data_IF_633704725881
#
_entry.id   IF_633704725881
#
_cell.length_a   1.000
_cell.length_b   1.000
_cell.length_c   1.000
_cell.angle_alpha   90.00
_cell.angle_beta   90.00
_cell.angle_gamma   90.00
#
_symmetry.space_group_name_H-M   'P 1'
#
loop_
_entity.id
_entity.type
_entity.pdbx_description
1 polymer ?
#
# COMPACT_ATOMS: atom_id res chain seq x y z
N UNK A 1 -29.17 19.23 4.27
CA UNK A 1 -28.75 18.95 3.30
C UNK A 1 -27.86 17.97 3.42
N UNK A 2 -28.04 16.99 2.09
CA UNK A 2 -27.12 15.48 2.02
C UNK A 2 -25.52 15.87 2.17
N UNK A 3 -25.03 15.43 3.04
CA UNK A 3 -23.17 15.11 3.13
C UNK A 3 -22.83 14.71 0.98
N UNK A 4 -23.66 13.88 0.35
CA UNK A 4 -23.41 13.69 -0.74
C UNK A 4 -23.05 15.00 -1.85
N UNK A 5 -24.59 15.79 -1.26
CA UNK A 5 -24.89 16.89 -2.29
C UNK A 5 -24.19 17.27 -1.99
N UNK A 6 -23.29 18.17 -1.01
CA UNK A 6 -22.32 19.02 -0.14
C UNK A 6 -20.89 18.78 -1.07
N UNK A 7 -20.58 17.26 -1.11
CA UNK A 7 -19.52 17.25 -1.96
C UNK A 7 -19.07 17.30 -3.12
N UNK A 8 -20.58 16.80 -3.40
CA UNK A 8 -20.63 16.94 -5.18
C UNK A 8 -20.49 18.61 -5.64
N UNK A 9 -21.02 19.20 -4.77
CA UNK A 9 -21.33 21.35 -5.04
C UNK A 9 -19.73 21.44 -4.93
N UNK A 10 -18.52 20.82 -4.13
CA UNK A 10 -17.28 21.13 -3.60
C UNK A 10 -16.61 20.49 -4.98
N UNK A 11 -16.45 19.18 -5.05
CA UNK A 11 -15.95 18.76 -6.55
C UNK A 11 -16.66 20.17 -7.63
N UNK A 12 -17.56 20.16 -8.37
CA UNK A 12 -17.87 21.16 -9.58
C UNK A 12 -16.91 22.65 -8.77
N UNK A 13 -17.15 23.26 -7.83
CA UNK A 13 -16.58 24.42 -7.70
C UNK A 13 -15.29 24.60 -7.76
N UNK A 14 -14.65 23.12 -7.22
CA UNK A 14 -13.18 22.52 -8.31
C UNK A 14 -12.69 23.03 -9.60
N UNK A 15 -13.58 22.36 -10.21
CA UNK A 15 -13.62 21.78 -11.07
C UNK A 15 -13.94 23.49 -12.01
N UNK A 16 -14.64 24.19 -11.97
CA UNK A 16 -14.77 25.92 -12.43
C UNK A 16 -14.13 26.72 -12.19
N UNK A 17 -13.41 26.29 -10.87
CA UNK A 17 -12.14 27.70 -10.30
C UNK A 17 -10.43 27.29 -10.49
N UNK A 18 -10.70 25.96 -11.56
CA UNK A 18 -8.93 25.99 -11.85
C UNK A 18 -8.22 25.15 -11.95
N UNK A 19 -9.02 23.73 -10.51
CA UNK A 19 -8.22 22.67 -9.52
C UNK A 19 -8.45 21.81 -10.68
N UNK A 20 -8.65 21.79 -11.90
CA UNK A 20 -9.28 20.52 -12.62
C UNK A 20 -7.74 19.45 -12.88
N UNK A 21 -6.66 19.12 -12.16
CA UNK A 21 -5.76 18.55 -12.00
C UNK A 21 -5.89 17.48 -10.80
N UNK A 22 -6.20 18.35 -9.63
CA UNK A 22 -6.81 17.91 -8.55
C UNK A 22 -8.03 16.88 -8.62
N UNK A 23 -9.39 17.23 -9.25
CA UNK A 23 -10.80 16.89 -9.87
C UNK A 23 -10.65 15.80 -10.52
N UNK A 24 -9.75 15.52 -11.30
CA UNK A 24 -9.49 14.78 -12.31
C UNK A 24 -9.11 13.62 -11.67
N UNK A 25 -8.16 13.78 -10.59
CA UNK A 25 -7.28 12.89 -9.92
C UNK A 25 -8.16 12.25 -8.41
N UNK A 26 -9.33 12.68 -8.14
CA UNK A 26 -10.19 12.59 -7.47
C UNK A 26 -11.23 11.61 -8.21
N UNK A 27 -12.16 11.82 -8.80
CA UNK A 27 -12.34 11.24 -10.55
C UNK A 27 -12.13 9.69 -10.30
N UNK A 28 -10.51 9.80 -11.07
CA UNK A 28 -9.74 8.81 -11.41
C UNK A 28 -9.63 7.72 -10.17
N UNK A 29 -9.05 8.28 -9.13
CA UNK A 29 -9.60 7.32 -7.84
C UNK A 29 -11.15 6.95 -7.43
N UNK A 30 -11.86 7.80 -7.08
CA UNK A 30 -13.36 7.11 -7.19
C UNK A 30 -13.73 5.96 -8.03
N UNK A 31 -13.33 6.03 -9.30
CA UNK A 31 -13.55 4.76 -10.24
C UNK A 31 -12.30 3.49 -10.23
N UNK A 32 -10.99 4.04 -9.73
CA UNK A 32 -10.46 3.05 -9.47
C UNK A 32 -11.01 1.89 -8.03
N UNK A 33 -11.16 2.86 -6.93
CA UNK A 33 -11.76 2.49 -5.41
C UNK A 33 -13.08 1.65 -5.75
N UNK A 34 -13.78 2.08 -7.11
CA UNK A 34 -14.68 1.13 -7.34
C UNK A 34 -14.60 -0.37 -7.82
N UNK A 35 -13.65 -0.53 -8.56
CA UNK A 35 -13.37 -1.40 -9.13
C UNK A 35 -12.29 -2.42 -8.11
N UNK A 36 -11.64 -1.60 -6.78
CA UNK A 36 -11.07 -2.25 -5.99
C UNK A 36 -12.36 -3.23 -4.85
N UNK A 37 -13.24 -1.97 -4.70
CA UNK A 37 -14.55 -2.85 -3.77
C UNK A 37 -14.70 -4.09 -4.45
N UNK A 38 -14.95 -3.90 -6.03
CA UNK A 38 -15.87 -5.53 -7.04
C UNK A 38 -14.23 -6.18 -6.62
N UNK A 39 -13.41 -6.12 -6.86
CA UNK A 39 -12.61 -7.53 -6.64
C UNK A 39 -12.33 -7.86 -5.15
N UNK A 40 -12.44 -7.16 -4.27
CA UNK A 40 -12.35 -7.77 -3.10
C UNK A 40 -13.95 -8.14 -2.60
N UNK A 41 -14.88 -7.65 -2.93
CA UNK A 41 -16.31 -8.57 -2.76
C UNK A 41 -16.04 -10.33 -3.28
N UNK A 42 -15.88 -10.08 -5.20
CA UNK A 42 -15.16 -11.17 -5.20
C UNK A 42 -14.55 -12.29 -4.75
N UNK A 43 -13.48 -11.65 -3.92
CA UNK A 43 -12.26 -12.24 -3.08
C UNK A 43 -13.40 -13.26 -2.31
N UNK A 44 -13.97 -12.17 -1.63
CA UNK A 44 -15.10 -12.78 -0.26
C UNK A 44 -15.70 -13.63 -0.73
N UNK A 45 -16.46 -14.01 -1.38
CA UNK A 45 -17.30 -14.90 -2.16
C UNK A 45 -16.36 -16.34 -2.84
N UNK A 46 -14.95 -16.35 -2.85
CA UNK A 46 -14.01 -17.12 -3.50
C UNK A 46 -13.18 -17.95 -2.20
N UNK A 47 -13.96 -17.28 -1.05
CA UNK A 47 -13.03 -18.28 0.22
C UNK A 47 -13.11 -19.69 -0.01
N UNK A 48 -11.88 -20.90 0.07
CA UNK A 48 -12.42 -22.07 0.46
C UNK A 48 -13.30 -22.73 1.45
N UNK A 49 -13.75 -23.97 1.52
CA UNK A 49 -14.23 -24.56 2.11
C UNK A 49 -13.80 -24.03 4.14
N UNK A 50 -12.39 -23.82 4.23
CA UNK A 50 -11.66 -23.58 5.27
C UNK A 50 -12.18 -21.98 5.69
N UNK A 51 -12.59 -21.34 4.69
CA UNK A 51 -12.13 -19.53 4.98
C UNK A 51 -11.16 -19.36 4.65
N UNK A 52 -10.17 -19.34 3.92
CA UNK A 52 -9.15 -19.25 3.49
C UNK A 52 -9.20 -18.49 2.54
N UNK A 53 -8.69 -16.91 2.09
CA UNK A 53 -8.49 -15.90 1.42
C UNK A 53 -7.85 -16.42 -0.04
N UNK A 54 -8.51 -15.94 -0.80
CA UNK A 54 -7.99 -16.92 -2.44
C UNK A 54 -6.91 -15.73 -2.90
N UNK A 55 -6.36 -15.28 -2.15
CA UNK A 55 -4.90 -14.48 -2.35
C UNK A 55 -4.05 -14.69 -1.57
N UNK A 56 -3.24 -15.16 -1.57
CA UNK A 56 -1.82 -15.25 -0.48
C UNK A 56 -0.85 -14.47 -0.71
N UNK A 57 -0.86 -14.44 0.55
CA UNK A 57 0.46 -12.94 0.94
C UNK A 57 1.16 -13.48 2.10
N UNK A 58 2.54 -13.21 2.03
CA UNK A 58 3.03 -14.22 2.73
C UNK A 58 3.95 -12.43 3.95
N UNK A 59 4.18 -13.11 5.04
CA UNK A 59 4.68 -12.40 6.10
C UNK A 59 6.56 -12.05 5.54
N UNK A 60 7.16 -10.67 5.81
CA UNK A 60 8.46 -10.51 5.36
C UNK A 60 8.28 -10.09 3.67
N UNK A 61 7.62 -10.55 3.13
CA UNK A 61 7.60 -9.92 1.58
C UNK A 61 7.09 -8.39 1.78
N UNK A 62 7.69 -8.47 0.08
CA UNK A 62 7.46 -6.72 -0.11
C UNK A 62 6.97 -6.97 -1.56
N UNK A 63 5.37 -5.95 -1.75
CA UNK A 63 4.90 -6.03 -2.24
C UNK A 63 4.43 -4.63 -2.80
N UNK A 64 5.11 -4.65 -4.39
CA UNK A 64 4.05 -3.09 -4.94
C UNK A 64 2.51 -3.25 -4.33
N UNK A 65 1.74 -2.19 -3.79
CA UNK A 65 0.79 -1.71 -2.93
C UNK A 65 0.08 -0.48 -3.71
N UNK A 66 -1.10 -0.26 -4.29
CA UNK A 66 -1.96 0.99 -4.49
C UNK A 66 -2.46 1.28 -3.41
N UNK A 67 -1.83 2.66 -2.85
CA UNK A 67 -2.65 3.28 -1.36
C UNK A 67 -3.37 4.10 -2.02
N UNK A 68 -3.38 5.03 -3.01
CA UNK A 68 -4.91 5.32 -3.65
C UNK A 68 -4.30 6.58 -3.47
N UNK A 69 -5.43 7.45 -3.59
CA UNK A 69 -5.33 9.08 -3.24
C UNK A 69 -5.98 9.39 -2.01
N UNK A 70 -4.94 9.50 -1.02
CA UNK A 70 -5.38 9.94 -0.16
C UNK A 70 -5.53 11.81 0.50
N UNK A 71 -5.60 12.00 1.65
CA UNK A 71 -5.26 13.45 2.11
C UNK A 71 -4.31 13.75 2.32
N UNK A 72 -3.87 15.36 2.00
CA UNK A 72 -2.38 16.08 2.53
C UNK A 72 -1.45 15.11 2.78
N UNK A 73 -0.55 14.99 3.98
CA UNK A 73 0.63 13.99 3.86
C UNK A 73 0.51 12.84 4.15
N UNK A 74 -0.70 12.20 4.08
CA UNK A 74 -0.49 10.62 4.15
C UNK A 74 -0.16 9.88 2.86
N UNK A 75 0.57 8.72 3.35
CA UNK A 75 0.98 8.14 2.12
C UNK A 75 -0.06 7.47 0.92
N UNK A 76 0.69 7.86 -0.01
CA UNK A 76 -0.73 7.82 -1.18
C UNK A 76 0.20 7.11 -2.27
N UNK A 77 -0.65 7.00 -4.01
CA UNK A 77 0.28 5.99 -5.03
C UNK A 77 0.46 4.70 -5.00
N UNK A 78 1.16 4.60 -6.05
CA UNK A 78 2.01 3.27 -6.06
C UNK A 78 3.27 3.18 -5.84
N UNK A 79 3.36 2.34 -4.24
CA UNK A 79 4.33 2.33 -3.42
C UNK A 79 4.76 0.92 -3.24
N UNK A 80 5.93 0.30 -2.88
CA UNK A 80 6.34 -0.37 -1.95
C UNK A 80 5.61 -0.82 -0.62
N UNK A 81 5.02 -2.07 -0.18
CA UNK A 81 5.05 -2.26 0.94
C UNK A 81 5.38 -3.44 1.62
N UNK A 82 6.51 -3.53 3.08
CA UNK A 82 6.15 -4.67 3.83
C UNK A 82 5.59 -5.50 4.69
N UNK A 83 5.09 -6.56 4.41
CA UNK A 83 3.82 -6.86 5.42
C UNK A 83 4.60 -7.50 6.26
N UNK A 84 4.23 -6.99 7.20
CA UNK A 84 4.39 -7.56 8.44
C UNK A 84 3.26 -8.29 9.62
N UNK A 85 1.91 -7.84 8.98
CA UNK A 85 1.03 -8.89 9.69
C UNK A 85 1.63 -10.78 9.33
N UNK A 86 1.18 -11.97 10.57
CA UNK A 86 1.83 -13.00 10.00
C UNK A 86 1.26 -13.97 9.34
N UNK A 87 1.61 -14.67 9.13
CA UNK A 87 0.88 -15.16 7.97
C UNK A 87 -0.64 -16.21 7.90
N UNK A 88 -0.61 -16.12 9.47
CA UNK A 88 -2.11 -16.62 10.16
C UNK A 88 -3.01 -15.92 9.64
N UNK A 89 -2.75 -14.51 10.11
CA UNK A 89 -3.88 -13.61 9.61
C UNK A 89 -4.24 -13.12 8.24
N UNK A 90 -2.82 -13.71 7.57
CA UNK A 90 -2.22 -13.38 6.18
C UNK A 90 -3.69 -13.98 5.28
N UNK A 91 -3.94 -15.47 5.77
CA UNK A 91 -4.70 -16.37 5.64
C UNK A 91 -6.05 -16.38 5.36
N UNK A 92 -6.79 -15.54 6.49
CA UNK A 92 -8.35 -15.17 7.17
C UNK A 92 -8.46 -13.66 6.44
N UNK A 93 -7.77 -13.17 6.69
CA UNK A 93 -8.06 -11.58 6.50
C UNK A 93 -8.15 -11.40 5.26
N UNK A 94 -9.24 -10.29 4.76
CA UNK A 94 -9.66 -9.62 3.73
C UNK A 94 -8.01 -8.37 3.97
N UNK A 95 -7.31 -8.13 4.47
CA UNK A 95 -6.70 -7.07 5.02
C UNK A 95 -5.12 -7.59 4.71
N UNK A 96 -4.28 -6.72 4.99
CA UNK A 96 -2.78 -6.61 5.53
C UNK A 96 -2.26 -5.72 6.55
N UNK A 97 -1.24 -5.91 7.44
CA UNK A 97 -0.85 -4.58 7.68
C UNK A 97 0.58 -4.83 7.31
N UNK A 98 0.73 -3.13 6.79
CA UNK A 98 2.11 -3.38 5.85
C UNK A 98 2.62 -1.80 6.49
N UNK A 99 4.28 -1.86 6.04
CA UNK A 99 4.97 -0.83 6.22
C UNK A 99 5.43 -0.52 5.23
N UNK A 100 4.80 1.04 4.88
CA UNK A 100 5.20 1.26 3.11
C UNK A 100 6.32 1.70 3.28
N UNK A 101 7.44 1.66 1.97
CA UNK A 101 8.37 2.08 1.65
C UNK A 101 8.30 2.62 0.16
N UNK A 102 9.57 3.93 0.26
CA UNK A 102 9.73 4.70 -0.26
C UNK A 102 11.13 5.20 -1.32
N UNK A 103 11.11 5.72 -1.48
CA UNK A 103 12.89 6.38 -1.93
C UNK A 103 13.63 6.92 -1.27
N UNK A 104 15.16 6.17 -0.66
CA UNK A 104 15.66 6.93 0.44
C UNK A 104 16.52 8.13 -0.59
N UNK A 105 16.29 9.72 0.07
CA UNK A 105 16.82 10.99 -0.34
C UNK A 105 18.14 10.72 0.10
N UNK A 106 19.11 11.32 -0.33
CA UNK A 106 20.20 11.93 0.41
C UNK A 106 20.08 13.16 1.37
N UNK A 107 18.94 14.31 0.84
CA UNK A 107 18.92 15.56 1.38
C UNK A 107 17.48 15.59 2.54
N UNK A 108 17.15 14.26 2.47
CA UNK A 108 15.99 14.19 3.25
C UNK A 108 16.45 13.86 4.91
N UNK A 109 15.27 14.62 5.58
CA UNK A 109 15.66 14.04 7.00
C UNK A 109 15.52 12.93 7.45
N UNK A 110 16.35 11.66 8.08
CA UNK A 110 16.09 10.57 7.91
C UNK A 110 16.72 10.90 9.99
N UNK A 111 15.09 9.59 10.37
CA UNK A 111 15.35 9.77 11.76
C UNK A 111 14.96 8.17 12.00
N UNK A 112 16.18 7.73 12.70
CA UNK A 112 16.22 5.73 12.95
C UNK A 112 15.23 5.49 13.85
N UNK A 113 14.49 6.54 14.40
CA UNK A 113 13.24 6.00 15.19
C UNK A 113 12.06 5.63 14.43
N UNK A 114 12.08 6.00 13.65
CA UNK A 114 10.95 5.60 12.27
C UNK A 114 11.33 5.32 10.86
N UNK A 115 12.48 5.17 10.66
CA UNK A 115 12.51 4.80 9.62
C UNK A 115 13.72 3.94 9.40
N UNK A 116 13.63 2.96 8.42
CA UNK A 116 15.17 2.14 8.32
C UNK A 116 15.40 2.01 7.02
N UNK A 117 16.44 1.96 6.55
CA UNK A 117 17.00 1.74 5.14
C UNK A 117 17.44 0.53 4.44
N UNK A 118 16.42 -0.07 3.68
CA UNK A 118 16.65 -1.08 3.08
C UNK A 118 17.45 -1.42 1.61
N UNK A 119 18.68 -2.47 1.60
CA UNK A 119 19.25 -2.36 0.23
C UNK A 119 18.70 -3.93 -0.47
N UNK A 120 18.91 -3.60 -1.86
CA UNK A 120 18.67 -4.96 -2.38
C UNK A 120 19.69 -6.55 -1.92
N UNK A 121 20.66 -6.33 -1.23
CA UNK A 121 21.05 -7.46 -0.65
C UNK A 121 20.42 -8.00 0.41
N UNK A 122 19.53 -7.07 1.22
CA UNK A 122 18.67 -7.59 2.48
C UNK A 122 18.32 -8.14 2.00
N UNK A 123 17.69 -8.77 0.55
CA UNK A 123 16.81 -9.71 0.36
C UNK A 123 17.11 -11.16 0.55
N UNK A 124 16.69 -12.44 1.02
CA UNK A 124 16.74 -13.68 0.84
C UNK A 124 16.60 -14.07 -0.65
N UNK A 125 15.29 -13.61 -1.07
CA UNK A 125 14.84 -13.67 -2.64
C UNK A 125 14.45 -12.49 -3.37
N UNK A 126 14.73 -12.43 -4.88
CA UNK A 126 14.61 -10.94 -5.82
C UNK A 126 13.26 -12.10 -6.57
N UNK A 127 12.16 -11.64 -6.89
CA UNK A 127 11.75 -11.61 -7.95
C UNK A 127 11.72 -10.16 -8.74
N UNK A 128 11.41 -10.44 -10.41
CA UNK A 128 12.30 -10.29 -11.69
C UNK A 128 12.30 -8.36 -11.20
N UNK A 129 12.20 -7.76 -10.25
CA UNK A 129 12.31 -6.45 -9.91
C UNK A 129 13.53 -5.62 -9.12
N UNK A 130 13.16 -6.55 -7.97
CA UNK A 130 13.82 -5.99 -6.53
C UNK A 130 13.29 -4.55 -5.87
N UNK A 131 14.34 -3.67 -5.69
CA UNK A 131 13.77 -2.45 -5.11
C UNK A 131 14.20 -1.46 -6.44
N UNK A 132 13.56 -0.65 -7.04
CA UNK A 132 13.53 0.52 -7.94
C UNK A 132 14.30 1.55 -7.32
N UNK A 133 14.92 2.03 -6.43
CA UNK A 133 15.89 2.67 -5.46
C UNK A 133 16.75 1.80 -4.42
N UNK A 134 17.84 2.27 -4.48
CA UNK A 134 18.96 1.09 -3.47
C UNK A 134 20.08 2.08 -2.97
N UNK A 135 19.82 2.66 -2.46
CA UNK A 135 18.85 1.74 -0.61
C UNK A 135 17.32 2.94 -1.12
N UNK A 136 16.39 2.10 -0.45
CA UNK A 136 14.90 2.55 -0.37
C UNK A 136 14.68 2.84 1.34
N UNK A 137 13.71 3.44 2.02
CA UNK A 137 13.59 3.48 3.03
C UNK A 137 12.07 3.11 3.50
N UNK A 138 12.21 2.23 4.61
CA UNK A 138 10.82 1.67 5.01
C UNK A 138 10.38 2.72 6.21
N UNK A 139 8.96 3.10 6.04
CA UNK A 139 8.43 4.22 6.69
C UNK A 139 7.55 3.11 7.84
N UNK A 140 8.39 3.53 9.56
CA UNK A 140 7.98 2.73 10.49
C UNK A 140 6.77 3.40 10.88
N UNK A 141 6.21 4.82 11.15
CA UNK A 141 5.38 5.63 11.41
C UNK A 141 4.22 5.74 10.54
N UNK A 142 4.22 5.19 9.43
CA UNK A 142 3.44 5.45 8.63
C UNK A 142 2.48 3.23 8.16
N UNK A 143 2.89 3.04 9.13
CA UNK A 143 2.10 1.32 9.33
C UNK A 143 0.56 1.95 9.12
N UNK A 144 0.34 0.91 8.13
CA UNK A 144 -1.13 0.95 7.56
C UNK A 144 -1.37 -0.42 7.32
N UNK A 145 -3.06 -0.37 6.84
CA UNK A 145 -4.04 -1.83 6.65
C UNK A 145 -4.11 -1.11 5.45
N UNK A 146 -4.29 -2.39 4.31
CA UNK A 146 -4.48 -2.16 3.09
C UNK A 146 -5.16 -3.29 2.59
N UNK A 147 -6.26 -3.49 1.91
CA UNK A 147 -7.24 -4.48 1.41
C UNK A 147 -6.59 -5.27 0.22
N UNK A 148 -6.10 -6.51 0.16
CA UNK A 148 -5.48 -7.54 -0.49
C UNK A 148 -5.62 -7.27 -1.92
N UNK A 149 -6.55 -6.72 -2.18
CA UNK A 149 -7.27 -6.55 -3.65
C UNK A 149 -6.48 -5.26 -4.66
N UNK A 150 -5.66 -4.58 -3.35
CA UNK A 150 -4.75 -3.16 -3.58
C UNK A 150 -3.09 -3.92 -3.66
N UNK A 151 -3.08 -5.25 -3.76
CA UNK A 151 -1.75 -5.87 -3.41
C UNK A 151 -1.51 -6.28 -5.04
N UNK A 152 -0.17 -6.28 -5.74
CA UNK A 152 0.33 -5.70 -6.66
C UNK A 152 1.00 -7.38 -6.92
N UNK A 153 2.18 -6.92 -7.77
CA UNK A 153 3.11 -8.09 -7.71
C UNK A 153 4.13 -8.04 -6.36
N UNK A 154 4.89 -9.20 -6.01
CA UNK A 154 5.56 -9.78 -5.52
C UNK A 154 7.04 -9.12 -5.76
N UNK A 155 7.99 -8.38 -5.00
CA UNK A 155 9.45 -7.70 -5.26
C UNK A 155 10.60 -9.11 -4.56
N UNK A 156 10.42 -9.48 -3.35
CA UNK A 156 11.29 -10.10 -2.59
C UNK A 156 11.11 -10.55 -1.25
N UNK A 157 11.81 -11.17 -0.73
CA UNK A 157 11.59 -11.53 0.91
C UNK A 157 12.83 -11.06 1.23
N UNK A 158 12.42 -10.14 2.33
CA UNK A 158 13.97 -9.64 3.18
C UNK A 158 14.56 -10.70 3.70
N UNK A 159 15.62 -10.67 4.72
CA UNK A 159 16.47 -11.69 5.01
C UNK A 159 15.94 -11.49 7.09
N UNK A 160 15.77 -12.73 7.59
CA UNK A 160 15.52 -12.56 9.46
C UNK A 160 15.93 -11.46 9.61
N UNK A 161 17.01 -11.48 9.79
CA UNK A 161 18.10 -9.90 10.43
C UNK A 161 17.59 -8.79 10.03
N UNK A 162 17.24 -8.62 8.75
CA UNK A 162 16.99 -7.47 8.81
C UNK A 162 15.22 -6.99 9.04
N UNK A 163 14.71 -7.94 8.97
CA UNK A 163 13.07 -8.19 9.20
C UNK A 163 12.90 -7.90 10.54
N UNK A 164 13.71 -8.26 11.76
CA UNK A 164 13.95 -8.38 13.27
C UNK A 164 14.63 -7.17 13.48
N UNK A 165 15.26 -5.99 12.52
CA UNK A 165 15.33 -4.92 12.70
C UNK A 165 14.29 -3.77 12.68
N UNK A 166 13.24 -4.16 11.81
CA UNK A 166 12.00 -3.15 11.52
C UNK A 166 10.98 -3.48 12.73
N UNK A 167 11.02 -4.95 12.42
CA UNK A 167 9.80 -5.11 13.82
C UNK A 167 9.85 -5.77 15.18
#
# INVERSE_FOLDING_TARGET
MDQIKRNLELYYYDMDNGNKEKSREVSEWIHTQRKYDMISDCNAKRRNYKGEHPITILNQYVYVIDYGSTVGKEFKDLHLGLVIQNDKGNLYSDTVIVLPITDYKTDEKFDKNVHHKIYNHYFESVDRHGLDKNPSKVKIADITTVDKSRIGNRVGKLNNKTYGLIT
#
